data_IF_602378558565
#
_entry.id   IF_602378558565
#
_cell.length_a   1.000
_cell.length_b   1.000
_cell.length_c   1.000
_cell.angle_alpha   90.00
_cell.angle_beta   90.00
_cell.angle_gamma   90.00
#
_symmetry.space_group_name_H-M   'P 1'
#
loop_
_entity.id
_entity.type
_entity.pdbx_description
1 polymer ?
#
# COMPACT_ATOMS: atom_id res chain seq x y z
N UNK A 1 59.78 13.93 -37.14
CA UNK A 1 58.51 14.23 -36.87
C UNK A 1 58.07 12.73 -37.04
N UNK A 2 57.05 12.02 -36.48
CA UNK A 2 55.73 12.75 -35.13
C UNK A 2 56.27 11.69 -33.61
N UNK A 3 56.17 12.61 -33.03
CA UNK A 3 55.82 13.23 -31.48
C UNK A 3 54.38 12.55 -31.22
N UNK A 4 55.14 11.13 -29.99
CA UNK A 4 54.08 11.33 -28.65
C UNK A 4 52.89 10.65 -28.91
N UNK A 5 52.74 9.44 -28.28
CA UNK A 5 51.96 8.88 -27.78
C UNK A 5 51.47 9.11 -26.08
N UNK A 6 50.79 10.05 -25.46
CA UNK A 6 50.58 10.47 -24.32
C UNK A 6 49.92 9.72 -23.37
N UNK A 7 50.35 8.53 -22.30
CA UNK A 7 49.49 8.50 -21.64
C UNK A 7 48.63 9.54 -20.75
N UNK A 8 47.38 9.35 -20.77
CA UNK A 8 45.97 10.06 -19.57
C UNK A 8 45.14 8.88 -19.69
N UNK A 9 44.93 8.28 -18.57
CA UNK A 9 44.29 7.65 -17.62
C UNK A 9 42.95 7.87 -18.36
N UNK A 10 42.58 6.64 -18.17
CA UNK A 10 41.14 6.48 -18.17
C UNK A 10 40.58 5.25 -16.98
N UNK A 11 41.24 5.58 -16.15
CA UNK A 11 40.43 5.30 -14.74
C UNK A 11 39.97 6.54 -13.76
N UNK A 12 38.46 6.73 -14.15
CA UNK A 12 37.91 7.62 -13.35
C UNK A 12 36.21 7.22 -13.52
N UNK A 13 35.81 6.08 -13.15
CA UNK A 13 34.90 6.39 -11.59
C UNK A 13 33.60 6.53 -13.44
N UNK A 14 32.47 5.21 -13.54
CA UNK A 14 31.23 4.71 -13.38
C UNK A 14 30.38 5.98 -12.33
N UNK A 15 29.91 7.21 -13.34
CA UNK A 15 29.29 8.36 -12.29
C UNK A 15 27.22 7.26 -12.02
N UNK A 16 28.00 6.32 -11.31
CA UNK A 16 26.65 5.96 -11.01
C UNK A 16 25.44 7.10 -10.89
N UNK A 17 24.97 7.17 -11.76
CA UNK A 17 24.01 8.20 -11.47
C UNK A 17 22.58 6.94 -10.66
N UNK A 18 23.25 6.84 -9.43
CA UNK A 18 21.58 6.83 -8.67
C UNK A 18 20.64 7.86 -9.08
N UNK A 19 19.81 7.36 -10.07
CA UNK A 19 18.93 7.78 -10.57
C UNK A 19 18.48 7.00 -8.96
N UNK A 20 18.16 7.80 -8.10
CA UNK A 20 17.02 7.60 -6.75
C UNK A 20 15.63 7.70 -7.53
N UNK A 21 15.34 6.66 -8.77
CA UNK A 21 14.34 5.95 -9.17
C UNK A 21 13.13 6.48 -7.84
N UNK A 22 12.39 7.47 -7.01
CA UNK A 22 11.53 7.50 -6.05
C UNK A 22 10.63 6.62 -7.17
N UNK A 23 10.30 5.43 -6.59
CA UNK A 23 9.57 4.70 -7.44
C UNK A 23 8.05 4.93 -7.08
N UNK A 24 7.23 5.32 -7.24
CA UNK A 24 5.88 5.93 -6.84
C UNK A 24 5.03 4.87 -6.26
N UNK A 25 5.19 5.08 -5.31
CA UNK A 25 4.75 3.83 -4.04
C UNK A 25 3.12 3.34 -4.70
N UNK A 26 2.58 2.21 -4.61
CA UNK A 26 1.96 1.20 -5.47
C UNK A 26 1.05 0.41 -4.58
N UNK A 27 -0.26 0.29 -5.34
CA UNK A 27 -0.69 -0.88 -5.04
C UNK A 27 -1.56 -1.50 -5.71
N UNK A 28 -1.28 -3.18 -5.98
CA UNK A 28 -1.88 -3.68 -6.96
C UNK A 28 -1.25 -3.22 -8.59
N UNK A 29 -0.17 -2.75 -8.63
CA UNK A 29 0.47 -1.66 -9.47
C UNK A 29 -0.04 -0.56 -10.18
N UNK A 30 -1.31 -0.23 -9.05
CA UNK A 30 -1.42 0.87 -9.25
C UNK A 30 -0.71 2.05 -8.55
N UNK A 31 -0.16 3.02 -9.22
CA UNK A 31 0.53 4.27 -8.63
C UNK A 31 -0.60 5.22 -7.84
N UNK A 32 -0.12 5.62 -6.63
CA UNK A 32 -0.47 6.65 -5.93
C UNK A 32 -0.06 8.02 -6.64
N UNK A 33 -1.39 8.88 -6.38
CA UNK A 33 -1.88 10.02 -7.51
C UNK A 33 -2.35 9.78 -8.93
N UNK A 34 -2.67 8.45 -9.14
CA UNK A 34 -3.15 8.25 -10.46
C UNK A 34 -4.60 8.87 -10.40
N UNK A 35 -5.60 9.08 -11.11
CA UNK A 35 -6.87 9.58 -11.39
C UNK A 35 -7.74 8.35 -11.15
N UNK A 36 -9.14 8.51 -10.97
CA UNK A 36 -9.88 7.67 -10.59
C UNK A 36 -10.05 6.91 -11.69
N UNK A 37 -10.43 7.64 -12.84
CA UNK A 37 -10.87 7.07 -14.16
C UNK A 37 -10.01 5.61 -14.78
N UNK A 38 -8.39 5.98 -14.30
CA UNK A 38 -7.95 5.16 -14.37
C UNK A 38 -7.34 4.33 -13.45
N UNK A 39 -7.56 3.99 -12.56
CA UNK A 39 -8.01 3.49 -11.29
C UNK A 39 -8.71 2.41 -11.24
N UNK A 40 -9.90 2.88 -11.83
CA UNK A 40 -11.15 2.23 -11.96
C UNK A 40 -11.17 1.47 -13.08
N UNK A 41 -10.20 1.52 -14.12
CA UNK A 41 -10.30 0.86 -15.93
C UNK A 41 -9.21 -0.29 -15.14
N UNK A 42 -8.53 -0.04 -14.53
CA UNK A 42 -7.26 -0.91 -13.94
C UNK A 42 -7.73 -2.02 -12.64
N UNK A 43 -8.66 -1.61 -11.92
CA UNK A 43 -9.39 -2.71 -11.18
C UNK A 43 -10.34 -3.34 -12.00
N UNK A 44 -10.69 -3.24 -12.79
CA UNK A 44 -12.30 -3.52 -13.79
C UNK A 44 -10.89 -4.53 -14.53
N UNK A 45 -10.39 -4.08 -15.44
CA UNK A 45 -9.67 -5.03 -16.04
C UNK A 45 -8.86 -6.24 -15.31
N UNK A 46 -8.88 -6.26 -13.80
CA UNK A 46 -8.18 -7.38 -12.99
C UNK A 46 -9.21 -8.14 -12.91
N UNK A 47 -10.61 -7.08 -11.56
CA UNK A 47 -11.63 -7.63 -10.98
C UNK A 47 -12.51 -8.14 -11.74
N UNK A 48 -12.98 -7.55 -13.07
CA UNK A 48 -14.27 -7.42 -13.79
C UNK A 48 -15.32 -6.52 -13.20
N UNK A 49 -15.51 -5.71 -14.17
CA UNK A 49 -17.18 -4.61 -13.60
C UNK A 49 -17.76 -5.19 -12.79
N UNK A 50 -18.45 -6.12 -12.22
CA UNK A 50 -19.24 -6.38 -11.52
C UNK A 50 -18.32 -6.72 -10.31
N UNK A 51 -17.52 -6.31 -9.91
CA UNK A 51 -16.52 -6.16 -8.86
C UNK A 51 -16.01 -4.99 -8.02
N UNK A 52 -16.25 -4.28 -9.13
CA UNK A 52 -15.79 -2.70 -8.49
C UNK A 52 -16.75 -1.92 -8.45
N UNK A 53 -17.05 -1.28 -7.57
CA UNK A 53 -18.00 -0.51 -7.35
C UNK A 53 -17.84 0.97 -7.03
N UNK A 54 -18.51 2.13 -6.97
CA UNK A 54 -18.39 3.48 -6.83
C UNK A 54 -19.07 3.77 -5.86
N UNK A 55 -18.55 4.05 -4.63
CA UNK A 55 -19.61 4.43 -3.15
C UNK A 55 -18.18 5.46 -2.35
N UNK A 56 -18.84 6.92 -1.94
CA UNK A 56 -18.79 7.50 -0.81
C UNK A 56 -17.64 8.29 -1.46
N UNK A 57 -17.47 8.70 -2.82
CA UNK A 57 -16.14 8.99 -3.37
C UNK A 57 -15.10 8.22 -3.80
N UNK A 58 -15.42 6.74 -3.32
CA UNK A 58 -14.14 5.77 -3.25
C UNK A 58 -14.65 4.79 -4.26
N UNK A 59 -13.41 3.76 -4.54
CA UNK A 59 -13.89 2.64 -5.14
C UNK A 59 -13.83 1.63 -4.17
N UNK A 60 -14.89 0.48 -4.39
CA UNK A 60 -14.92 -1.00 -3.51
C UNK A 60 -14.77 -1.69 -4.90
N UNK A 61 -13.60 -2.49 -4.13
CA UNK A 61 -13.93 -4.42 -4.79
C UNK A 61 -13.83 -5.44 -3.51
N UNK A 62 -14.61 -6.26 -4.31
CA UNK A 62 -14.62 -7.59 -3.74
C UNK A 62 -14.07 -8.65 -5.02
N UNK A 63 -13.61 -9.42 -3.71
CA UNK A 63 -12.99 -10.82 -4.89
C UNK A 63 -11.82 -10.86 -4.86
N UNK A 64 -11.07 -9.94 -4.17
CA UNK A 64 -9.54 -9.77 -4.08
C UNK A 64 -9.24 -10.38 -3.78
N UNK A 65 -7.70 -10.62 -3.89
CA UNK A 65 -6.30 -11.69 -3.58
C UNK A 65 -4.99 -10.57 -3.39
N UNK A 66 -4.98 -10.93 -2.19
CA UNK A 66 -3.02 -10.47 -2.40
C UNK A 66 -2.07 -11.41 -1.57
N UNK A 67 -1.25 -12.13 -2.90
CA UNK A 67 -0.60 -13.73 -2.35
C UNK A 67 -1.96 -14.80 -2.40
N UNK A 68 -1.69 -15.74 -0.93
CA UNK A 68 -2.55 -16.72 -1.52
C UNK A 68 -3.67 -16.07 -0.37
N UNK A 69 -3.73 -14.75 -0.17
CA UNK A 69 -4.86 -14.41 1.19
C UNK A 69 -5.82 -13.62 0.25
N UNK A 70 -7.10 -14.35 -0.12
CA UNK A 70 -8.54 -13.63 -0.23
C UNK A 70 -8.80 -12.70 0.75
N UNK A 71 -9.58 -11.51 0.33
CA UNK A 71 -9.91 -10.52 1.38
C UNK A 71 -11.55 -10.62 0.82
N UNK A 72 -12.52 -9.98 1.95
CA UNK A 72 -14.36 -9.77 1.91
C UNK A 72 -14.06 -8.60 0.86
N UNK A 73 -13.19 -7.58 0.84
CA UNK A 73 -13.48 -6.13 0.48
C UNK A 73 -11.67 -5.35 0.27
N UNK A 74 -12.01 -4.86 -0.86
CA UNK A 74 -10.87 -3.22 -0.36
C UNK A 74 -11.37 -2.02 -1.09
N UNK A 75 -10.69 -1.12 -1.03
CA UNK A 75 -11.23 0.26 -0.66
C UNK A 75 -10.13 0.74 -2.05
N UNK A 76 -10.16 2.06 -2.74
CA UNK A 76 -9.34 2.86 -2.98
C UNK A 76 -10.03 3.75 -3.13
N UNK A 77 -9.42 4.64 -2.43
CA UNK A 77 -9.77 6.43 -1.77
C UNK A 77 -8.68 7.15 -2.42
N UNK A 78 -9.81 8.56 -3.00
CA UNK A 78 -9.22 9.61 -3.67
C UNK A 78 -9.28 10.92 -2.93
N UNK A 79 -8.57 12.18 -3.11
CA UNK A 79 -8.31 13.12 -2.68
C UNK A 79 -8.35 13.84 -3.77
N UNK A 80 -9.25 15.38 -3.85
CA UNK A 80 -9.82 15.66 -4.96
C UNK A 80 -9.73 16.70 -5.23
N UNK A 81 -8.83 17.92 -6.18
CA UNK A 81 -9.15 19.47 -6.36
C UNK A 81 -10.35 19.69 -7.51
N UNK A 82 -10.72 20.54 -7.63
CA UNK A 82 -11.69 21.23 -8.56
C UNK A 82 -11.66 20.39 -10.13
N UNK A 83 -10.20 20.10 -10.21
CA UNK A 83 -10.09 19.86 -11.73
C UNK A 83 -9.64 18.48 -11.64
N UNK A 84 -8.98 17.57 -10.87
CA UNK A 84 -8.09 16.56 -11.00
C UNK A 84 -9.01 15.27 -9.76
N UNK A 85 -8.36 14.01 -9.47
CA UNK A 85 -8.66 13.32 -8.37
C UNK A 85 -6.83 12.62 -8.48
N UNK A 86 -6.62 12.04 -6.53
CA UNK A 86 -5.64 11.50 -6.76
C UNK A 86 -5.71 10.01 -5.82
N UNK A 87 -5.78 9.43 -6.59
CA UNK A 87 -5.62 7.76 -5.24
C UNK A 87 -4.58 7.71 -4.27
N UNK A 88 -4.91 7.85 -3.15
CA UNK A 88 -4.26 8.66 -1.92
C UNK A 88 -3.72 7.32 -1.14
N UNK A 89 -5.10 6.70 -0.77
CA UNK A 89 -5.40 5.35 0.71
C UNK A 89 -5.59 4.08 -0.14
N UNK A 90 -5.60 3.13 -0.21
CA UNK A 90 -6.27 1.57 -0.25
C UNK A 90 -6.07 0.78 1.29
N UNK A 91 -7.25 -0.01 0.95
CA UNK A 91 -7.63 -0.22 2.45
C UNK A 91 -8.32 -1.77 2.12
N UNK A 92 -7.88 -3.06 2.57
CA UNK A 92 -8.21 -4.36 2.42
C UNK A 92 -8.85 -5.21 3.90
N UNK A 93 -9.67 -5.20 3.79
CA UNK A 93 -10.14 -6.31 5.41
C UNK A 93 -10.71 -7.54 5.17
N UNK A 94 -10.41 -8.59 6.05
CA UNK A 94 -10.81 -9.54 5.89
C UNK A 94 -11.21 -10.14 7.46
N UNK A 95 -12.40 -10.65 7.27
CA UNK A 95 -12.68 -10.80 8.70
C UNK A 95 -12.66 -11.88 8.77
N UNK A 96 -12.68 -12.54 10.39
CA UNK A 96 -12.58 -13.93 10.43
C UNK A 96 -13.36 -13.82 11.87
N UNK A 97 -14.07 -15.70 12.48
CA UNK A 97 -14.81 -15.54 13.47
C UNK A 97 -13.44 -15.81 14.67
N UNK A 98 -13.66 -15.71 15.82
CA UNK A 98 -13.18 -15.81 16.65
C UNK A 98 -12.40 -16.57 17.33
N UNK A 99 -12.93 -18.00 16.90
CA UNK A 99 -11.70 -19.33 17.10
C UNK A 99 -10.88 -19.61 16.09
N UNK A 100 -11.12 -18.86 14.70
CA UNK A 100 -9.82 -18.51 13.64
C UNK A 100 -8.58 -17.68 14.04
N UNK A 101 -8.17 -17.93 15.12
CA UNK A 101 -7.33 -16.80 16.00
C UNK A 101 -5.93 -17.10 14.87
N UNK A 102 -5.37 -18.02 14.94
CA UNK A 102 -4.25 -18.57 14.58
C UNK A 102 -4.25 -18.69 12.89
N UNK A 103 -5.08 -19.09 11.93
CA UNK A 103 -5.45 -18.91 11.16
C UNK A 103 -5.02 -17.40 10.58
N UNK A 104 -5.79 -16.62 11.22
CA UNK A 104 -5.96 -14.90 10.81
C UNK A 104 -4.38 -14.30 11.18
N UNK A 105 -3.65 -14.97 12.49
CA UNK A 105 -2.11 -14.57 12.66
C UNK A 105 -1.46 -15.08 11.73
N UNK A 106 -1.76 -16.28 10.88
CA UNK A 106 -0.78 -16.50 9.55
C UNK A 106 -0.70 -15.89 8.69
N UNK A 107 -2.33 -15.75 8.54
CA UNK A 107 -2.05 -14.52 7.08
C UNK A 107 -1.74 -13.00 7.35
N UNK A 108 -1.73 -12.97 8.38
CA UNK A 108 -0.91 -11.45 8.99
C UNK A 108 0.63 -11.24 8.97
N UNK A 109 1.47 -12.48 9.35
CA UNK A 109 2.93 -12.82 9.13
C UNK A 109 3.36 -13.25 7.59
N UNK A 110 2.26 -14.08 6.76
CA UNK A 110 2.70 -14.06 5.82
C UNK A 110 2.61 -12.30 4.80
N UNK A 111 1.18 -11.73 5.28
CA UNK A 111 1.04 -10.77 4.52
C UNK A 111 2.30 -9.72 4.77
N UNK A 112 2.96 -9.50 5.79
CA UNK A 112 4.17 -9.27 6.71
C UNK A 112 5.46 -9.64 5.99
N UNK A 113 5.30 -10.97 5.77
CA UNK A 113 6.90 -11.55 4.59
C UNK A 113 7.09 -11.06 3.41
N UNK A 114 5.90 -11.10 2.94
CA UNK A 114 5.59 -10.23 1.26
C UNK A 114 5.99 -8.39 1.48
N UNK A 115 5.65 -7.84 2.59
CA UNK A 115 6.11 -6.25 2.41
C UNK A 115 7.29 -5.90 3.21
N UNK A 116 8.17 -7.41 4.12
CA UNK A 116 9.46 -7.09 4.00
C UNK A 116 9.89 -7.31 2.82
N UNK A 117 9.67 -8.27 2.29
CA UNK A 117 10.50 -8.68 0.71
C UNK A 117 10.18 -7.26 -0.22
N UNK A 118 9.70 -6.70 -0.14
CA UNK A 118 9.16 -5.12 -0.88
C UNK A 118 10.00 -3.94 -0.56
N UNK A 119 9.78 -3.96 1.31
CA UNK A 119 10.03 -2.41 1.83
C UNK A 119 11.77 -2.68 2.47
N UNK A 120 12.18 -3.73 2.75
CA UNK A 120 13.22 -4.27 3.25
C UNK A 120 13.31 -4.22 4.57
N UNK A 121 14.56 -3.46 5.60
CA UNK A 121 14.46 -2.58 6.63
C UNK A 121 13.39 -1.48 6.88
N UNK A 122 12.76 -1.21 5.90
CA UNK A 122 11.65 -0.15 5.85
C UNK A 122 10.02 -0.76 6.41
N UNK A 123 10.76 -1.55 7.86
CA UNK A 123 9.64 -2.42 8.64
C UNK A 123 10.12 -2.88 9.31
N UNK A 124 8.50 -2.30 10.49
CA UNK A 124 8.18 -3.13 11.83
C UNK A 124 7.44 -3.70 12.13
N UNK A 125 7.81 -3.95 13.97
CA UNK A 125 6.27 -4.26 14.56
C UNK A 125 6.31 -3.29 15.80
N UNK A 126 4.76 -2.99 16.00
CA UNK A 126 4.29 -2.02 17.37
C UNK A 126 3.30 -3.22 18.08
N UNK A 127 3.67 -2.84 19.42
CA UNK A 127 2.95 -3.67 20.49
C UNK A 127 2.02 -2.81 21.59
N UNK A 128 1.12 -2.23 21.44
CA UNK A 128 0.49 -1.92 22.48
C UNK A 128 -0.60 -2.41 23.62
N UNK A 129 -0.53 -3.68 23.05
CA UNK A 129 -1.46 -4.73 24.11
C UNK A 129 -3.25 -4.45 23.31
N UNK A 130 -3.16 -3.44 22.81
CA UNK A 130 -4.40 -2.95 21.80
C UNK A 130 -4.67 -4.13 20.48
N UNK A 131 -3.76 -4.35 19.98
CA UNK A 131 -3.54 -5.21 18.78
C UNK A 131 -3.27 -6.69 18.80
N UNK A 132 -3.91 -7.85 18.14
CA UNK A 132 -3.17 -8.92 18.13
C UNK A 132 -1.81 -8.77 17.22
N UNK A 133 -1.75 -8.37 15.93
CA UNK A 133 -0.42 -7.73 15.98
C UNK A 133 -0.71 -6.62 14.98
N UNK A 134 0.59 -5.87 15.26
CA UNK A 134 0.52 -4.43 14.25
C UNK A 134 1.87 -4.50 13.84
N UNK A 135 1.71 -4.49 12.25
CA UNK A 135 3.09 -4.05 11.49
C UNK A 135 2.83 -3.01 10.45
N UNK A 136 4.15 -2.18 10.23
CA UNK A 136 4.23 -0.84 9.80
C UNK A 136 5.52 -1.59 8.56
N UNK A 137 5.05 -0.76 7.12
CA UNK A 137 5.78 -1.01 6.06
C UNK A 137 6.10 0.59 5.24
N UNK A 138 7.51 0.69 4.99
CA UNK A 138 7.32 1.86 3.85
C UNK A 138 7.63 2.91 4.51
N UNK A 139 8.35 3.87 4.14
CA UNK A 139 7.98 5.05 4.12
C UNK A 139 7.22 6.19 3.15
N UNK A 140 6.71 7.02 3.79
CA UNK A 140 5.19 7.59 3.11
C UNK A 140 6.59 8.73 2.04
N UNK A 141 6.30 8.56 1.23
CA UNK A 141 6.81 9.30 0.46
C UNK A 141 7.19 11.26 0.54
N UNK A 142 5.80 11.55 0.95
CA UNK A 142 5.69 13.09 0.99
C UNK A 142 5.12 13.19 2.27
N UNK A 143 5.47 12.49 3.82
CA UNK A 143 5.43 12.74 5.30
C UNK A 143 6.40 12.60 5.94
N UNK A 144 7.53 13.34 6.24
CA UNK A 144 8.52 12.26 6.56
C UNK A 144 8.20 11.92 8.15
N UNK A 145 8.68 10.88 8.54
CA UNK A 145 8.89 9.74 9.40
C UNK A 145 7.51 9.17 10.34
N UNK A 146 6.95 9.29 8.38
CA UNK A 146 5.01 8.39 8.65
C UNK A 146 5.42 7.22 7.79
N UNK A 147 5.31 6.09 8.40
CA UNK A 147 5.27 4.79 7.65
C UNK A 147 4.14 4.95 6.49
N UNK A 148 4.76 4.05 5.67
CA UNK A 148 3.44 3.83 3.96
C UNK A 148 2.56 3.02 4.19
N UNK A 149 2.67 2.10 5.30
CA UNK A 149 1.31 1.60 5.66
C UNK A 149 1.59 0.66 7.10
N UNK A 150 0.45 -0.25 7.14
CA UNK A 150 0.23 -1.11 8.19
C UNK A 150 -0.76 -2.48 8.03
N UNK A 151 0.03 -3.57 8.76
CA UNK A 151 -0.71 -4.74 8.39
C UNK A 151 -1.26 -4.91 9.86
N UNK A 152 -2.46 -4.88 10.32
CA UNK A 152 -3.25 -5.01 11.59
C UNK A 152 -4.06 -6.17 11.71
N UNK A 153 -4.00 -6.70 13.03
CA UNK A 153 -4.86 -7.74 13.65
C UNK A 153 -5.85 -7.70 15.07
N UNK A 154 -6.97 -7.05 15.24
CA UNK A 154 -7.93 -6.51 15.88
C UNK A 154 -9.14 -7.53 16.23
N UNK A 155 -9.69 -7.45 17.65
CA UNK A 155 -10.40 -8.27 17.87
C UNK A 155 -11.61 -6.92 18.16
N UNK A 156 -12.80 -7.34 17.61
CA UNK A 156 -14.18 -6.42 18.00
C UNK A 156 -15.23 -7.07 17.45
N UNK A 157 -16.64 -6.68 18.51
CA UNK A 157 -17.60 -6.75 17.97
C UNK A 157 -18.22 -6.45 16.30
N UNK A 158 -18.78 -7.11 15.33
CA UNK A 158 -19.57 -6.57 14.52
C UNK A 158 -21.32 -6.14 15.11
N UNK A 159 -21.95 -5.93 14.07
CA UNK A 159 -23.10 -4.77 14.44
C UNK A 159 -23.85 -6.13 14.81
N UNK A 160 -23.73 -7.16 15.05
CA UNK A 160 -24.75 -8.36 15.83
C UNK A 160 -24.29 -8.89 16.90
N UNK A 161 -23.16 -8.34 17.71
CA UNK A 161 -22.33 -8.33 18.68
C UNK A 161 -22.05 -10.05 18.79
N UNK A 162 -21.39 -10.42 17.90
CA UNK A 162 -20.83 -11.29 17.24
C UNK A 162 -19.22 -11.08 17.28
N UNK A 163 -18.18 -11.81 18.43
CA UNK A 163 -16.67 -11.12 18.48
C UNK A 163 -16.31 -11.83 17.01
N UNK A 164 -15.57 -11.28 16.40
CA UNK A 164 -14.86 -11.05 15.08
C UNK A 164 -13.34 -10.45 15.41
N UNK A 165 -12.46 -11.12 14.28
CA UNK A 165 -11.24 -10.67 14.03
C UNK A 165 -11.22 -10.22 13.44
N UNK A 166 -10.29 -8.85 13.18
CA UNK A 166 -10.09 -8.00 12.09
C UNK A 166 -8.86 -8.15 11.57
N UNK A 167 -8.42 -8.70 10.23
CA UNK A 167 -7.32 -8.34 9.55
C UNK A 167 -7.48 -7.00 8.56
N UNK A 168 -6.75 -6.25 8.87
CA UNK A 168 -6.60 -4.60 7.90
C UNK A 168 -4.98 -4.61 7.23
N UNK A 169 -5.08 -4.62 6.01
CA UNK A 169 -3.58 -3.89 5.23
C UNK A 169 -4.37 -2.29 4.78
N UNK A 170 -3.29 -1.58 5.12
CA UNK A 170 -3.80 -0.36 4.91
C UNK A 170 -2.35 0.32 3.88
N UNK A 171 -2.64 0.97 2.92
CA UNK A 171 -1.25 1.78 2.28
C UNK A 171 -2.05 3.44 2.45
N UNK A 172 -0.99 4.23 2.45
CA UNK A 172 -1.37 5.51 2.87
C UNK A 172 -2.10 6.08 3.99
N UNK A 173 -2.74 7.43 4.23
CA UNK A 173 -2.53 8.13 3.07
C UNK A 173 -1.11 8.79 2.43
N UNK A 174 -1.24 9.01 1.74
CA UNK A 174 -0.79 10.14 0.38
C UNK A 174 -1.22 11.00 0.47
N UNK A 175 -0.90 13.17 0.95
CA UNK A 175 -1.40 13.84 0.51
C UNK A 175 -0.84 14.27 -1.09
N UNK A 176 -1.54 14.75 -1.57
CA UNK A 176 -1.22 14.91 -3.13
C UNK A 176 -1.56 16.77 -3.13
N UNK A 177 -3.20 17.06 -2.33
CA UNK A 177 -2.90 18.01 -1.74
C UNK A 177 -3.34 18.41 -0.56
N UNK A 178 -3.21 19.69 -0.03
CA UNK A 178 -3.39 19.91 1.20
C UNK A 178 -4.22 18.90 1.87
N UNK A 179 -3.37 18.90 3.72
CA UNK A 179 -4.33 18.22 4.49
C UNK A 179 -5.40 19.01 4.91
N UNK A 180 -5.21 19.97 5.22
CA UNK A 180 -6.27 21.12 5.46
C UNK A 180 -7.61 21.37 4.09
N UNK A 181 -7.50 20.90 3.27
CA UNK A 181 -8.22 21.12 1.85
C UNK A 181 -9.85 20.34 2.23
N UNK A 182 -10.85 20.70 2.27
CA UNK A 182 -12.19 20.74 3.14
C UNK A 182 -12.81 19.78 1.63
N UNK A 183 -12.04 19.44 0.75
CA UNK A 183 -12.28 18.96 -0.49
C UNK A 183 -11.34 18.35 -1.14
#
# INVERSE_FOLDING_TARGET
MITGIKNVLLFLVLLITQVTTCSAQSVLGIKFGSSYDYVKSRLEERFGTTSVFAKEGGLHVFGLTMGDISFNKGEFNFQRDDKNTYFNHAEFWKIYNSDEQKAAEADVDALYSLLKQKYGDKCGTFNTGSFLRFYWFGENPKTSGEWLGSVVLTKGNANDGVPRLYLWLKYGPIYYIDKASDF
#
